data_IF_084287023395
#
_entry.id   IF_084287023395
#
_cell.length_a   1.000
_cell.length_b   1.000
_cell.length_c   1.000
_cell.angle_alpha   90.00
_cell.angle_beta   90.00
_cell.angle_gamma   90.00
#
_symmetry.space_group_name_H-M   'P 1'
#
loop_
_entity.id
_entity.type
_entity.pdbx_description
1 polymer ?
#
# COMPACT_ATOMS: atom_id res chain seq x y z
N UNK A 1 9.87 2.53 14.69
CA UNK A 1 9.97 0.55 13.81
C UNK A 1 8.45 0.19 13.43
N UNK A 2 8.09 0.83 12.11
CA UNK A 2 6.70 -0.10 11.62
C UNK A 2 6.82 -1.48 11.72
N UNK A 3 6.29 -2.35 12.37
CA UNK A 3 6.78 -3.57 12.43
C UNK A 3 5.92 -4.28 11.37
N UNK A 4 4.60 -3.73 10.87
CA UNK A 4 3.87 -3.89 9.87
C UNK A 4 4.21 -4.21 8.07
N UNK A 5 5.51 -3.40 8.11
CA UNK A 5 5.75 -2.91 6.18
C UNK A 5 5.70 -4.44 6.16
N UNK A 6 7.09 -5.30 6.03
CA UNK A 6 7.27 -6.63 5.13
C UNK A 6 6.78 -7.51 5.19
N UNK A 7 5.52 -7.91 6.35
CA UNK A 7 5.04 -9.07 6.62
C UNK A 7 3.59 -9.26 5.68
N UNK A 8 3.09 -7.47 5.75
CA UNK A 8 1.63 -7.20 4.96
C UNK A 8 2.29 -7.42 3.19
N UNK A 9 3.37 -6.80 3.03
CA UNK A 9 3.76 -6.90 1.61
C UNK A 9 4.15 -8.02 1.09
N UNK A 10 4.43 -9.10 2.31
CA UNK A 10 5.08 -9.98 1.70
C UNK A 10 3.72 -11.33 1.27
N UNK A 11 2.92 -11.17 2.63
CA UNK A 11 1.54 -12.10 2.37
C UNK A 11 0.67 -11.31 1.16
N UNK A 12 0.38 -9.92 1.26
CA UNK A 12 0.20 -9.37 0.09
C UNK A 12 0.81 -10.02 -1.43
N UNK A 13 2.13 -10.03 -1.83
CA UNK A 13 2.67 -10.78 -3.03
C UNK A 13 2.72 -12.40 -3.03
N UNK A 14 2.47 -12.93 -1.73
CA UNK A 14 2.35 -14.26 -1.82
C UNK A 14 1.02 -14.28 -2.71
N UNK A 15 -0.28 -14.06 -2.06
CA UNK A 15 -1.27 -14.18 -2.19
C UNK A 15 -1.94 -13.41 -4.00
N UNK A 16 -1.35 -12.64 -4.33
CA UNK A 16 -1.47 -11.80 -5.56
C UNK A 16 -2.44 -10.26 -5.27
N UNK A 17 -2.58 -10.06 -4.02
CA UNK A 17 -3.36 -8.88 -3.61
C UNK A 17 -3.17 -7.77 -3.39
N UNK A 18 -4.01 -6.55 -3.79
CA UNK A 18 -3.31 -5.19 -3.21
C UNK A 18 -3.20 -4.97 -2.04
N UNK A 19 -2.50 -4.04 -2.02
CA UNK A 19 -2.45 -3.32 -0.42
C UNK A 19 -3.41 -1.92 -0.64
N UNK A 20 -4.77 -1.88 0.78
CA UNK A 20 -5.08 -0.76 0.59
C UNK A 20 -4.39 0.06 1.74
N UNK A 21 -4.17 1.29 1.64
CA UNK A 21 -3.46 2.20 2.60
C UNK A 21 -3.43 3.61 2.67
N UNK A 22 -3.60 4.41 3.65
CA UNK A 22 -3.90 5.45 3.73
C UNK A 22 -2.63 6.32 4.01
N UNK A 23 -1.10 5.83 3.78
CA UNK A 23 -0.04 6.29 3.94
C UNK A 23 0.66 6.94 3.34
N UNK A 24 1.13 7.91 2.93
CA UNK A 24 1.62 9.03 1.96
C UNK A 24 2.77 7.75 1.74
N UNK A 25 3.47 7.90 -0.23
CA UNK A 25 4.74 7.84 -0.54
C UNK A 25 5.31 8.28 0.45
N UNK A 26 6.88 8.34 0.99
CA UNK A 26 8.21 8.62 1.49
C UNK A 26 8.38 9.31 0.20
N UNK A 27 9.00 10.71 0.56
CA UNK A 27 9.81 11.17 -0.70
C UNK A 27 10.76 10.56 -1.41
N UNK A 28 11.85 10.78 -2.36
CA UNK A 28 13.03 10.51 -2.46
C UNK A 28 14.07 10.52 -1.35
N UNK A 29 14.83 9.38 -1.15
CA UNK A 29 16.10 9.44 -0.48
C UNK A 29 15.80 9.28 1.41
N UNK A 30 14.14 8.50 1.54
CA UNK A 30 14.13 8.29 2.45
C UNK A 30 14.98 6.70 2.68
N UNK A 31 15.67 7.03 4.42
CA UNK A 31 16.37 5.80 4.97
C UNK A 31 15.21 4.67 4.75
N UNK A 32 15.98 3.65 4.23
CA UNK A 32 14.92 2.03 4.69
C UNK A 32 14.22 1.84 6.01
N UNK A 33 14.62 2.49 6.94
CA UNK A 33 14.17 1.91 8.52
C UNK A 33 12.76 3.24 8.51
N UNK A 34 12.25 4.18 7.44
CA UNK A 34 11.08 5.22 7.18
C UNK A 34 10.68 4.59 6.28
N UNK A 35 11.06 3.96 5.33
CA UNK A 35 10.31 3.89 4.72
C UNK A 35 8.60 3.68 4.74
N UNK A 36 7.90 3.33 3.93
CA UNK A 36 6.12 3.64 4.19
C UNK A 36 5.82 2.44 3.09
N UNK A 37 4.78 2.00 3.59
CA UNK A 37 4.03 0.47 2.64
C UNK A 37 4.10 0.75 1.57
N UNK A 38 3.59 2.16 0.71
CA UNK A 38 3.51 2.18 -0.60
C UNK A 38 5.26 2.15 -0.83
N UNK A 39 6.28 2.71 -0.46
CA UNK A 39 7.56 2.42 -0.62
C UNK A 39 8.04 1.03 -1.12
N UNK A 40 8.11 0.42 -0.66
CA UNK A 40 8.35 -0.87 0.35
C UNK A 40 7.52 -1.54 -1.05
N UNK A 41 5.81 -1.31 -1.01
CA UNK A 41 5.18 -2.27 -1.88
C UNK A 41 5.87 -2.35 -3.67
N UNK A 42 5.60 -0.53 -3.67
CA UNK A 42 6.06 -0.59 -5.64
C UNK A 42 7.68 -1.24 -5.43
N UNK A 43 8.26 -1.42 -5.02
CA UNK A 43 9.95 -1.97 -4.60
C UNK A 43 9.47 -3.65 -5.09
N UNK A 44 9.00 -3.92 -4.35
CA UNK A 44 8.34 -5.29 -4.48
C UNK A 44 7.48 -5.47 -5.39
N UNK A 45 6.99 -4.93 -6.73
CA UNK A 45 5.64 -4.88 -7.51
C UNK A 45 4.41 -5.61 -6.67
N UNK A 46 4.33 -4.97 -5.42
CA UNK A 46 3.00 -4.83 -5.15
C UNK A 46 1.92 -4.02 -5.01
N UNK A 47 0.81 -3.71 -5.87
CA UNK A 47 0.33 -2.76 -5.75
C UNK A 47 -0.26 -2.23 -4.60
N UNK A 48 -0.58 -0.74 -4.54
CA UNK A 48 -0.75 0.06 -3.25
C UNK A 48 -2.29 0.87 -3.64
N UNK A 49 -2.78 1.30 -3.03
CA UNK A 49 -3.93 2.25 -3.10
C UNK A 49 -4.64 2.72 -2.00
N UNK A 50 -5.59 3.99 -2.15
CA UNK A 50 -6.12 4.25 -1.64
C UNK A 50 -7.58 3.75 -1.43
N UNK A 51 -8.27 3.70 -0.05
CA UNK A 51 -9.19 3.23 0.32
C UNK A 51 -10.58 3.89 -0.52
N UNK A 52 -10.47 4.99 -0.96
CA UNK A 52 -11.48 5.50 -2.01
C UNK A 52 -11.24 5.26 -2.90
N UNK A 53 -9.88 4.79 -3.99
CA UNK A 53 -9.52 4.26 -5.07
C UNK A 53 -9.65 3.17 -5.18
N UNK A 54 -9.66 2.03 -4.08
CA UNK A 54 -10.02 1.14 -3.92
C UNK A 54 -11.76 0.79 -3.85
N UNK A 55 -13.05 1.61 -3.35
CA UNK A 55 -13.95 1.46 -3.38
C UNK A 55 -14.35 1.98 -5.14
N UNK A 56 -13.28 3.17 -5.65
CA UNK A 56 -14.52 3.20 -6.75
C UNK A 56 -14.13 2.37 -7.93
N UNK A 57 -12.79 1.15 -7.64
CA UNK A 57 -12.89 0.01 -8.50
C UNK A 57 -13.32 -0.62 -8.20
N UNK A 58 -14.57 -1.21 -6.83
CA UNK A 58 -15.25 -1.60 -6.62
C UNK A 58 -16.28 -1.54 -7.40
N UNK A 59 -16.62 -0.17 -8.04
CA UNK A 59 -17.83 0.30 -8.15
C UNK A 59 -18.95 1.13 -7.38
N UNK A 60 -18.50 1.12 -6.00
CA UNK A 60 -18.78 2.01 -4.81
C UNK A 60 -19.63 3.15 -5.39
N UNK A 61 -20.87 3.36 -5.55
CA UNK A 61 -21.03 4.92 -5.29
C UNK A 61 -22.27 5.29 -4.24
N UNK A 62 -21.28 6.47 -3.81
CA UNK A 62 -21.75 7.00 -2.62
C UNK A 62 -23.28 8.05 -2.87
N UNK A 63 -24.82 7.17 -2.59
CA UNK A 63 -25.60 8.19 -2.37
C UNK A 63 -25.40 9.14 -1.36
N UNK A 64 -26.00 10.30 -1.87
CA UNK A 64 -26.31 11.23 -1.05
C UNK A 64 -27.97 11.38 -0.19
#
# INVERSE_FOLDING_TARGET
>A
MNAGDPWIIAHALREGSDIVTEERVAGPGVLDKNQKVPNVAAENSVNSMKFFDYLRIQGWTFRY
#
